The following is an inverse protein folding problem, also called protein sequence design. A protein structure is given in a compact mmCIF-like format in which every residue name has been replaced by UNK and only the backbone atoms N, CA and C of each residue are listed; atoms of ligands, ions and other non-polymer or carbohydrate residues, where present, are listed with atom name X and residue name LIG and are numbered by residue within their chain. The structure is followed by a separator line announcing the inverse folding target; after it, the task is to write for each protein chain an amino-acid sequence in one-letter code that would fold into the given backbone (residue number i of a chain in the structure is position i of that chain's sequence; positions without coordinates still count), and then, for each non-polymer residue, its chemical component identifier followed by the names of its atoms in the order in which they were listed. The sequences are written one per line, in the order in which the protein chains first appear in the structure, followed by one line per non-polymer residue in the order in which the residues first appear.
data_IF_260219283941
#
_entry.id   IF_260219283941
#
_cell.length_a   1.000
_cell.length_b   1.000
_cell.length_c   1.000
_cell.angle_alpha   90.00
_cell.angle_beta   90.00
_cell.angle_gamma   90.00
#
_symmetry.space_group_name_H-M   'P 1'
#
loop_
_entity.id
_entity.type
_entity.pdbx_description
1 polymer ?
#
# COMPACT_ATOMS: atom_id res chain seq x y z
N UNK A 1 1.19 20.31 4.79
CA UNK A 1 -0.11 20.06 5.57
C UNK A 1 -0.75 19.45 5.05
N UNK A 2 -1.55 18.86 6.50
CA UNK A 2 -2.19 17.34 6.49
C UNK A 2 -3.52 17.61 6.10
N UNK A 3 -4.12 18.29 6.42
CA UNK A 3 -5.18 19.06 5.96
C UNK A 3 -6.32 18.62 4.70
N UNK A 4 -7.96 18.54 5.25
CA UNK A 4 -8.18 17.58 4.06
C UNK A 4 -8.68 18.13 2.88
N UNK A 5 -8.75 19.63 3.05
CA UNK A 5 -8.88 20.53 1.89
C UNK A 5 -7.65 20.99 1.00
N UNK A 6 -6.44 20.86 1.68
CA UNK A 6 -5.18 20.47 1.25
C UNK A 6 -4.66 19.04 0.23
N UNK A 7 -5.56 18.34 0.68
CA UNK A 7 -5.25 16.90 0.11
C UNK A 7 -5.75 16.74 -1.61
N UNK A 8 -7.15 17.82 -0.87
CA UNK A 8 -8.26 17.39 -2.14
C UNK A 8 -7.83 18.41 -3.13
N UNK A 9 -7.96 19.97 -2.51
CA UNK A 9 -7.19 20.36 -3.48
C UNK A 9 -5.88 20.03 -4.48
N UNK A 10 -4.89 19.96 -4.03
CA UNK A 10 -3.97 18.87 -5.03
C UNK A 10 -4.12 17.57 -5.61
N UNK A 11 -5.17 17.03 -5.19
CA UNK A 11 -5.68 16.01 -5.90
C UNK A 11 -6.62 16.01 -7.22
N UNK A 12 -7.33 17.22 -7.16
CA UNK A 12 -8.05 17.95 -8.01
C UNK A 12 -7.15 18.39 -8.99
N UNK A 13 -6.14 19.15 -8.90
CA UNK A 13 -5.21 19.72 -9.82
C UNK A 13 -4.66 18.18 -10.67
N UNK A 14 -3.92 17.71 -9.70
CA UNK A 14 -3.43 16.35 -9.92
C UNK A 14 -4.41 15.44 -11.07
N UNK A 15 -5.46 15.18 -11.10
CA UNK A 15 -6.63 14.47 -11.70
C UNK A 15 -7.09 15.38 -13.00
N UNK A 16 -7.13 16.85 -12.74
CA UNK A 16 -7.30 17.77 -13.96
C UNK A 16 -5.92 17.67 -14.78
N UNK A 17 -5.04 17.90 -15.00
CA UNK A 17 -3.46 17.61 -15.32
C UNK A 17 -2.78 15.98 -15.61
N UNK A 18 -4.16 15.06 -16.03
CA UNK A 18 -3.95 13.73 -16.12
C UNK A 18 -3.09 13.33 -17.39
N UNK A 19 -2.78 14.80 -18.36
CA UNK A 19 -1.95 14.15 -19.33
C UNK A 19 -0.69 14.23 -19.04
N UNK A 20 -0.13 14.84 -17.55
CA UNK A 20 1.32 14.89 -17.34
C UNK A 20 1.38 13.79 -16.20
N UNK A 21 0.88 12.44 -16.24
CA UNK A 21 0.54 11.69 -14.84
C UNK A 21 1.88 10.91 -14.64
N UNK A 22 2.65 10.87 -15.55
CA UNK A 22 4.04 10.19 -15.53
C UNK A 22 4.51 11.24 -14.66
N UNK A 23 4.87 12.57 -14.98
CA UNK A 23 5.49 13.50 -14.42
C UNK A 23 5.63 13.88 -12.68
N UNK A 24 3.89 13.79 -13.07
CA UNK A 24 3.57 13.81 -11.86
C UNK A 24 4.18 12.92 -10.58
N UNK A 25 3.59 11.86 -10.62
CA UNK A 25 4.13 10.34 -10.12
C UNK A 25 5.52 10.41 -10.25
N UNK A 26 5.88 10.52 -10.90
CA UNK A 26 7.72 10.59 -10.86
C UNK A 26 8.24 12.17 -9.67
N UNK A 27 7.62 12.99 -9.51
CA UNK A 27 8.11 13.85 -8.58
C UNK A 27 7.40 13.98 -7.30
N UNK A 28 6.21 12.85 -7.42
CA UNK A 28 5.99 12.61 -6.23
C UNK A 28 7.07 11.67 -5.16
N UNK A 29 7.21 10.74 -5.98
CA UNK A 29 8.40 9.58 -5.75
C UNK A 29 9.44 10.41 -5.59
N UNK A 30 9.81 11.48 -6.05
CA UNK A 30 11.03 11.70 -5.85
C UNK A 30 11.30 12.84 -4.23
N UNK A 31 9.81 13.15 -4.15
CA UNK A 31 9.10 13.85 -2.58
C UNK A 31 9.29 12.76 -1.61
N UNK A 32 8.97 11.81 -1.90
CA UNK A 32 8.85 10.48 -0.76
C UNK A 32 9.78 10.02 -0.24
N UNK A 33 10.91 10.06 -1.31
CA UNK A 33 12.64 9.80 -1.61
C UNK A 33 13.27 10.38 -0.68
N UNK A 34 13.14 12.07 -0.36
CA UNK A 34 13.79 12.99 0.09
C UNK A 34 12.62 13.62 1.71
N UNK A 35 11.69 12.53 2.27
CA UNK A 35 10.76 13.36 3.31
C UNK A 35 11.30 12.25 4.49
N UNK A 36 10.48 12.93 5.50
CA UNK A 36 10.73 11.98 6.46
C UNK A 36 9.28 11.54 6.56
N UNK A 37 9.13 10.63 7.92
CA UNK A 37 7.98 9.50 7.90
C UNK A 37 6.80 10.13 8.05
N UNK A 38 6.76 11.23 8.54
CA UNK A 38 5.36 12.14 8.96
C UNK A 38 5.02 12.74 7.43
N UNK A 39 5.89 13.23 6.68
CA UNK A 39 5.66 13.86 5.65
C UNK A 39 5.06 12.68 4.43
N UNK A 40 6.26 11.49 4.89
CA UNK A 40 5.75 10.64 3.68
C UNK A 40 4.14 10.11 3.63
N UNK A 41 3.99 10.32 5.16
CA UNK A 41 2.51 10.12 5.19
C UNK A 41 1.36 10.49 4.41
N UNK A 42 1.72 12.09 4.81
CA UNK A 42 0.96 13.18 3.88
C UNK A 42 0.91 12.93 2.20
N UNK A 43 1.84 12.62 1.74
CA UNK A 43 2.01 12.09 0.41
C UNK A 43 1.49 11.05 0.01
N UNK A 44 1.92 9.98 0.69
CA UNK A 44 0.56 8.74 0.94
C UNK A 44 -1.05 9.16 0.67
N UNK A 45 -1.46 9.64 1.38
CA UNK A 45 -2.63 10.53 1.13
C UNK A 45 -3.15 11.41 0.40
N UNK A 46 -2.08 11.68 -0.10
CA UNK A 46 -2.59 12.44 -1.60
C UNK A 46 -2.52 11.60 -2.67
N UNK A 47 -1.79 10.45 -2.79
CA UNK A 47 -1.37 9.42 -3.63
C UNK A 47 -2.64 8.43 -3.59
N UNK A 48 -3.50 8.08 -2.41
CA UNK A 48 -4.81 7.91 -2.06
C UNK A 48 -5.97 8.13 -2.60
N UNK A 49 -5.69 9.69 -2.66
CA UNK A 49 -6.99 10.19 -2.97
C UNK A 49 -6.96 10.64 -4.27
N UNK A 50 -6.00 10.04 -5.04
CA UNK A 50 -5.78 10.45 -6.86
C UNK A 50 -6.18 9.35 -7.39
N UNK A 51 -5.38 8.55 -6.39
CA UNK A 51 -5.71 6.39 -6.82
C UNK A 51 -7.51 6.08 -7.06
N UNK A 52 -7.86 6.57 -6.17
CA UNK A 52 -9.30 6.25 -5.54
C UNK A 52 -10.38 7.21 -6.32
N UNK A 53 -10.50 8.55 -6.67
CA UNK A 53 -10.95 9.45 -7.19
C UNK A 53 -10.80 9.29 -8.78
N UNK A 54 -9.53 8.90 -9.24
CA UNK A 54 -9.30 8.75 -10.71
C UNK A 54 -10.33 8.44 -11.59
N UNK A 55 -10.97 6.97 -11.42
CA UNK A 55 -12.08 6.63 -12.12
C UNK A 55 -13.40 7.53 -13.21
N UNK A 56 -13.86 8.04 -11.32
CA UNK A 56 -14.90 8.61 -11.65
C UNK A 56 -14.70 9.98 -12.18
N UNK A 57 -13.45 10.93 -12.65
CA UNK A 57 -12.91 11.77 -13.33
C UNK A 57 -11.88 11.84 -14.72
N UNK A 58 -12.15 10.27 -15.35
CA UNK A 58 -11.90 9.88 -16.47
C UNK A 58 -10.15 9.96 -15.95
N UNK A 59 -9.33 9.64 -15.34
CA UNK A 59 -8.05 9.84 -15.34
C UNK A 59 -7.37 8.72 -14.42
N UNK A 60 -8.00 7.19 -15.20
CA UNK A 60 -7.64 6.01 -14.49
C UNK A 60 -6.32 5.76 -14.80
N UNK A 61 -5.87 5.99 -15.81
CA UNK A 61 -4.08 6.24 -15.92
C UNK A 61 -3.41 6.67 -14.81
N UNK A 62 -3.85 6.80 -13.92
CA UNK A 62 -2.75 6.85 -12.45
C UNK A 62 -3.11 6.04 -11.82
N UNK A 63 -3.55 5.35 -11.40
CA UNK A 63 -3.38 3.57 -11.15
C UNK A 63 -2.37 3.16 -11.62
N UNK A 64 -2.66 2.41 -13.15
CA UNK A 64 -1.48 2.13 -14.20
C UNK A 64 -0.14 2.80 -13.60
N UNK A 65 0.26 4.01 -13.62
CA UNK A 65 1.05 4.85 -13.18
C UNK A 65 1.88 4.42 -12.00
N UNK A 66 1.17 4.68 -10.86
CA UNK A 66 1.19 4.71 -9.80
C UNK A 66 1.91 3.20 -9.07
N UNK A 67 1.04 2.48 -9.94
CA UNK A 67 1.51 1.05 -9.56
C UNK A 67 2.61 0.69 -9.97
N UNK A 68 3.25 1.26 -10.69
CA UNK A 68 4.77 0.61 -10.95
C UNK A 68 5.54 1.12 -10.27
N UNK A 69 5.66 2.29 -8.96
CA UNK A 69 6.59 2.82 -8.27
C UNK A 69 5.68 2.75 -6.85
N UNK A 70 4.86 2.01 -6.13
CA UNK A 70 3.91 1.74 -5.62
C UNK A 70 5.30 0.85 -4.03
N UNK A 71 5.51 -0.42 -4.92
CA UNK A 71 6.46 -1.37 -4.18
C UNK A 71 7.46 -0.89 -3.58
N UNK A 72 8.01 0.27 -4.37
CA UNK A 72 9.11 0.83 -3.61
C UNK A 72 8.92 2.20 -2.66
N UNK A 73 7.64 2.85 -3.10
CA UNK A 73 7.08 3.47 -1.90
C UNK A 73 6.93 2.57 -0.42
N UNK A 74 6.26 1.42 -0.91
CA UNK A 74 5.80 1.24 0.01
C UNK A 74 7.19 0.97 1.14
N UNK A 75 8.61 0.60 0.40
CA UNK A 75 9.31 0.13 1.42
C UNK A 75 9.91 1.20 1.90
N UNK A 76 9.83 2.52 1.65
CA UNK A 76 10.11 3.99 2.16
C UNK A 76 9.11 4.19 4.18
N UNK A 77 7.93 3.50 4.18
CA UNK A 77 6.92 3.94 4.99
C UNK A 77 7.11 2.66 5.60
N UNK A 78 8.10 1.69 6.26
CA UNK A 78 7.61 0.74 7.51
C UNK A 78 8.13 0.87 8.69
N UNK A 79 8.21 2.35 8.50
CA UNK A 79 8.25 2.51 10.54
C UNK A 79 6.70 2.85 10.98
N UNK A 80 7.03 2.14 12.47
CA UNK A 80 5.19 1.63 12.97
C UNK A 80 4.90 3.32 13.55
N UNK A 81 5.47 4.74 13.25
CA UNK A 81 4.48 5.52 13.07
C UNK A 81 3.92 6.04 12.63
N UNK A 82 4.13 5.65 11.01
CA UNK A 82 2.94 5.62 9.59
C UNK A 82 2.56 4.05 9.30
N UNK A 83 3.25 3.38 9.30
CA UNK A 83 2.84 2.00 8.63
C UNK A 83 1.39 1.61 8.79
N UNK A 84 1.06 1.47 10.02
CA UNK A 84 -0.90 1.08 9.98
C UNK A 84 -0.99 1.63 9.53
N UNK A 85 -1.20 3.10 9.25
CA UNK A 85 -2.21 4.25 8.42
C UNK A 85 -1.89 3.45 7.00
N UNK A 86 -0.68 3.13 6.51
CA UNK A 86 -0.24 3.04 5.07
C UNK A 86 -1.25 1.38 5.18
N UNK A 87 -0.92 0.37 6.04
CA UNK A 87 -1.71 -0.84 5.86
C UNK A 87 -3.23 -0.57 5.89
N UNK A 88 -3.63 0.16 6.22
CA UNK A 88 -5.35 0.68 5.95
C UNK A 88 -5.49 1.22 5.12
N UNK A 89 -4.27 2.19 3.95
CA UNK A 89 -4.86 2.68 2.20
C UNK A 89 -4.94 1.52 1.83
N UNK A 90 -4.23 0.29 2.20
CA UNK A 90 -3.55 -0.89 0.86
C UNK A 90 -4.82 -2.07 1.29
N UNK A 91 -5.42 -2.36 2.51
CA UNK A 91 -6.54 -2.40 2.80
C UNK A 91 -7.81 -2.04 1.96
N UNK A 92 -7.80 -0.73 2.03
CA UNK A 92 -9.52 0.08 1.62
C UNK A 92 -8.99 -0.33 -0.25
N UNK A 93 -8.15 -0.60 -0.41
CA UNK A 93 -7.32 -0.50 -2.24
C UNK A 93 -8.14 -2.35 -2.50
N UNK A 94 -7.92 -2.87 -1.77
CA UNK A 94 -8.31 -4.45 -1.25
C UNK A 94 -9.41 -4.67 -1.81
N UNK A 95 -10.37 -3.64 -0.68
CA UNK A 95 -12.21 -4.00 -0.38
C UNK A 95 -12.75 -3.43 -1.42
N UNK A 96 -12.12 -2.48 -2.35
CA UNK A 96 -12.99 -1.70 -3.49
C UNK A 96 -12.17 -2.20 -4.88
N UNK A 97 -11.59 -3.01 -4.94
CA UNK A 97 -10.66 -3.71 -5.88
C UNK A 97 -10.48 -2.83 -6.90
N UNK A 98 -9.22 -1.65 -6.32
CA UNK A 98 -8.57 -0.68 -7.05
C UNK A 98 -7.48 -0.97 -7.78
N UNK A 99 -6.90 -2.37 -6.98
CA UNK A 99 -5.89 -3.04 -7.92
C UNK A 99 -6.39 -4.39 -7.19
N UNK A 100 -5.38 -5.10 -8.36
CA UNK A 100 -5.83 -6.96 -7.73
C UNK A 100 -5.15 -6.86 -6.49
N UNK A 101 -4.96 -8.68 -6.40
CA UNK A 101 -5.01 -8.76 -4.89
C UNK A 101 -3.51 -9.44 -5.01
N UNK A 102 -2.96 -9.62 -6.61
CA UNK A 102 -1.69 -9.87 -5.96
C UNK A 102 -0.60 -8.54 -6.29
N UNK A 103 -0.71 -7.83 -6.32
CA UNK A 103 -0.44 -6.29 -6.49
C UNK A 103 -0.70 -5.63 -4.34
N UNK A 104 -1.61 -6.17 -4.33
CA UNK A 104 -1.88 -5.34 -2.99
C UNK A 104 -0.94 -6.39 -2.13
N UNK A 105 -0.89 -7.70 -1.98
CA UNK A 105 -0.05 -8.32 -1.94
C UNK A 105 1.28 -8.11 -1.57
N UNK A 106 2.03 -7.73 -3.06
CA UNK A 106 3.13 -6.98 -3.02
C UNK A 106 3.40 -5.71 -2.10
N UNK A 107 2.34 -5.38 -2.21
CA UNK A 107 2.69 -3.92 -0.98
C UNK A 107 2.92 -4.12 -0.01
N UNK A 108 2.09 -5.23 0.70
CA UNK A 108 2.06 -5.38 2.10
C UNK A 108 3.50 -6.04 2.39
N UNK A 109 3.84 -7.18 1.58
CA UNK A 109 5.29 -7.42 1.56
C UNK A 109 6.02 -6.25 1.73
N UNK A 110 6.39 -5.45 0.58
CA UNK A 110 7.22 -4.23 1.06
C UNK A 110 7.07 -3.45 1.86
N UNK A 111 6.23 -2.83 2.56
CA UNK A 111 5.49 -2.66 3.72
C UNK A 111 6.10 -3.41 4.71
N UNK A 112 6.15 -4.99 5.05
CA UNK A 112 6.13 -5.53 6.08
C UNK A 112 7.74 -5.81 6.05
N UNK A 113 8.63 -5.51 6.05
CA UNK A 113 9.91 -6.79 6.26
C UNK A 113 10.35 -6.50 7.83
N UNK A 114 8.69 -7.19 8.39
CA UNK A 114 9.35 -8.29 9.85
C UNK A 114 9.73 -9.47 9.08
N UNK A 115 10.72 -10.08 9.17
CA UNK A 115 11.00 -11.93 9.11
C UNK A 115 9.57 -12.40 9.51
N UNK A 116 8.50 -12.91 8.68
CA UNK A 116 7.36 -13.21 9.45
C UNK A 116 7.26 -14.78 8.47
N UNK A 117 8.37 -15.11 7.81
CA UNK A 117 8.39 -16.34 7.75
C UNK A 117 8.45 -17.48 8.30
N UNK A 118 9.32 -17.20 9.76
CA UNK A 118 9.69 -18.39 10.14
C UNK A 118 8.78 -18.95 11.55
N UNK A 119 7.90 -18.09 11.98
CA UNK A 119 6.73 -18.28 12.95
C UNK A 119 5.70 -19.42 12.32
N UNK A 120 5.48 -18.90 11.26
CA UNK A 120 4.11 -19.65 10.50
C UNK A 120 4.42 -21.23 9.59
N UNK A 121 5.72 -20.84 9.26
CA UNK A 121 6.57 -22.27 9.18
C UNK A 121 6.97 -23.50 10.31
N UNK A 122 7.38 -22.97 11.50
CA UNK A 122 7.16 -23.63 12.44
C UNK A 122 5.90 -24.01 13.18
N UNK A 123 5.17 -23.15 13.24
CA UNK A 123 4.23 -23.90 13.35
C UNK A 123 3.04 -25.05 12.57
N UNK A 124 3.21 -25.13 11.55
CA UNK A 124 2.89 -26.40 10.25
C UNK A 124 4.00 -27.20 11.06
N UNK A 125 5.35 -27.48 11.35
CA UNK A 125 6.00 -28.58 11.40
C UNK A 125 5.98 -29.23 12.62
N UNK A 126 5.35 -28.30 13.59
CA UNK A 126 4.98 -29.02 15.05
C UNK A 126 3.81 -29.54 15.44
N UNK A 127 3.02 -30.07 14.50
CA UNK A 127 2.12 -30.71 14.65
C UNK A 127 2.60 -31.71 15.64
N UNK A 128 2.13 -32.60 16.34
CA UNK A 128 2.40 -34.01 16.72
C UNK A 128 1.33 -34.98 15.94
N UNK A 129 1.97 -35.61 15.41
CA UNK A 129 1.50 -36.74 14.67
C UNK A 129 0.63 -37.59 16.09
N UNK A 130 -0.95 -37.36 15.83
CA UNK A 130 -1.68 -38.17 16.69
C UNK A 130 -1.54 -39.52 17.00
N UNK A 131 -1.07 -40.54 17.98
CA UNK A 131 -0.80 -42.23 18.29
C UNK A 131 -2.43 -42.61 18.17
N UNK A 132 -2.12 -43.80 17.21
CA UNK A 132 -3.63 -44.12 17.60
C UNK A 132 -4.09 -45.29 18.66
N UNK A 133 -5.20 -44.70 19.38
CA UNK A 133 -5.49 -45.20 20.19
C UNK A 133 -5.82 -47.05 20.52
N UNK A 134 -4.87 -47.81 21.35
CA UNK A 134 -5.55 -48.87 21.09
C UNK A 134 -6.73 -49.75 21.56
N UNK A 135 -7.92 -50.06 20.80
CA UNK A 135 -9.06 -50.90 21.49
C UNK A 135 -8.80 -51.92 21.82
N UNK A 136 -8.72 -52.54 23.44
CA UNK A 136 -8.38 -53.68 23.71
C UNK A 136 -10.42 -53.93 23.61
N UNK A 137 -10.33 -55.63 23.40
CA UNK A 137 -11.82 -56.37 23.89
C UNK A 137 -11.22 -57.53 23.07
#
# INVERSE_FOLDING_TARGET
TNTMESIQGLSSWCLENKRHHSTIVYHWMKWLRRSAFPHRLNLFYLANDVIQNCKRKNAIVFRDTFAEVLPEAASLVKDPSVSKSIERIFKIWEDRNVYPEETILALKEALSTTFKTQKQLKESLNKPNKPWKKSQS
#
